data_IF_203215208115
#
_entry.id   IF_203215208115
#
_cell.length_a   1.000
_cell.length_b   1.000
_cell.length_c   1.000
_cell.angle_alpha   90.00
_cell.angle_beta   90.00
_cell.angle_gamma   90.00
#
_symmetry.space_group_name_H-M   'P 1'
#
loop_
_entity.id
_entity.type
_entity.pdbx_description
1 polymer ?
#
# COMPACT_ATOMS: atom_id res chain seq x y z
N UNK A 1 -11.97 13.02 -29.50
CA UNK A 1 -12.63 11.99 -29.49
C UNK A 1 -13.19 11.81 -27.84
N UNK A 2 -14.43 10.92 -27.74
CA UNK A 2 -14.99 10.57 -26.60
C UNK A 2 -14.47 9.83 -25.88
N UNK A 3 -14.27 9.70 -24.80
CA UNK A 3 -13.32 8.40 -23.87
C UNK A 3 -14.54 7.02 -24.24
N UNK A 4 -13.98 6.33 -24.26
CA UNK A 4 -14.67 4.98 -24.38
C UNK A 4 -13.75 3.82 -23.93
N UNK A 5 -14.07 3.11 -22.25
CA UNK A 5 -13.56 2.31 -21.60
C UNK A 5 -12.52 0.95 -22.86
N UNK A 6 -13.84 0.74 -23.89
CA UNK A 6 -13.30 -0.13 -24.58
C UNK A 6 -12.02 -0.05 -25.31
N UNK A 7 -11.86 1.35 -25.64
CA UNK A 7 -11.11 1.80 -27.05
C UNK A 7 -9.45 1.87 -25.71
N UNK A 8 -9.72 2.29 -24.56
CA UNK A 8 -8.69 2.55 -23.60
C UNK A 8 -7.72 1.35 -23.30
N UNK A 9 -9.10 -0.06 -23.15
CA UNK A 9 -8.67 -1.97 -22.61
C UNK A 9 -7.55 -2.12 -24.74
N UNK A 10 -8.28 -1.67 -25.26
CA UNK A 10 -7.92 -1.55 -27.02
C UNK A 10 -6.25 -1.09 -27.05
N UNK A 11 -6.01 -0.11 -26.86
CA UNK A 11 -5.06 0.86 -26.90
C UNK A 11 -3.98 0.21 -26.05
N UNK A 12 -3.74 -0.21 -24.69
CA UNK A 12 -3.20 -0.63 -23.59
C UNK A 12 -2.66 -2.01 -24.12
N UNK A 13 -3.86 -3.43 -25.10
CA UNK A 13 -3.22 -4.36 -25.64
C UNK A 13 -2.74 -4.29 -27.05
N UNK A 14 -2.57 -2.83 -27.50
CA UNK A 14 -1.67 -2.54 -28.83
C UNK A 14 -0.59 -1.94 -28.75
N UNK A 15 -0.68 -1.73 -27.06
CA UNK A 15 0.88 -1.04 -27.05
C UNK A 15 2.15 -2.09 -26.63
N UNK A 16 3.07 -1.12 -27.39
CA UNK A 16 4.26 -1.89 -27.83
C UNK A 16 5.68 -0.61 -27.29
N UNK A 17 6.91 -1.45 -27.24
CA UNK A 17 7.38 -0.53 -26.82
C UNK A 17 8.61 0.53 -28.06
N UNK A 18 7.83 0.61 -28.93
CA UNK A 18 8.01 1.70 -29.93
C UNK A 18 7.95 3.09 -29.59
N UNK A 19 8.63 4.03 -30.04
CA UNK A 19 8.20 5.21 -29.53
C UNK A 19 6.80 5.87 -29.98
N UNK A 20 6.76 5.47 -31.12
CA UNK A 20 5.31 6.06 -31.98
C UNK A 20 3.69 5.59 -30.70
N UNK A 21 3.77 4.26 -30.54
CA UNK A 21 3.01 3.43 -29.72
C UNK A 21 2.59 4.57 -28.60
N UNK A 22 4.16 4.76 -28.01
CA UNK A 22 4.19 5.41 -26.75
C UNK A 22 3.53 6.85 -26.65
N UNK A 23 3.47 7.40 -27.42
CA UNK A 23 3.31 8.82 -27.80
C UNK A 23 1.88 9.12 -28.08
N UNK A 24 1.11 7.96 -28.68
CA UNK A 24 0.41 8.08 -29.46
C UNK A 24 -1.09 8.11 -28.30
N UNK A 25 -1.01 6.48 -27.39
CA UNK A 25 -1.14 6.07 -26.68
C UNK A 25 -1.59 7.40 -25.28
N UNK A 26 0.00 8.59 -24.90
CA UNK A 26 -0.10 9.02 -23.83
C UNK A 26 -0.78 10.68 -24.23
N UNK A 27 -0.57 10.76 -25.74
CA UNK A 27 -1.62 12.32 -26.08
C UNK A 27 -2.67 11.79 -26.00
N UNK A 28 -3.47 10.55 -26.22
CA UNK A 28 -4.75 10.11 -26.25
C UNK A 28 -4.86 9.89 -24.60
N UNK A 29 -4.57 9.66 -22.98
CA UNK A 29 -4.18 9.54 -22.27
C UNK A 29 -4.38 11.02 -21.67
N UNK A 30 -3.56 12.07 -21.95
CA UNK A 30 -3.67 13.28 -21.62
C UNK A 30 -5.24 14.01 -22.73
N UNK A 31 -5.31 13.65 -23.55
CA UNK A 31 -6.45 14.39 -24.11
C UNK A 31 -8.09 13.89 -23.12
N UNK A 32 -7.55 12.63 -22.17
CA UNK A 32 -8.95 12.01 -21.92
C UNK A 32 -8.58 12.39 -19.91
N UNK A 33 -7.84 13.29 -19.58
CA UNK A 33 -7.59 14.10 -18.38
C UNK A 33 -8.55 14.18 -17.12
N UNK A 34 -9.86 13.62 -17.47
CA UNK A 34 -10.99 13.96 -17.08
C UNK A 34 -11.35 12.82 -16.39
N UNK A 35 -11.12 11.76 -17.04
CA UNK A 35 -10.78 10.49 -16.34
C UNK A 35 -9.75 9.73 -16.00
N UNK A 36 -9.07 10.64 -15.86
CA UNK A 36 -7.68 10.18 -14.70
C UNK A 36 -7.50 8.94 -14.18
N UNK A 37 -8.61 8.79 -13.16
CA UNK A 37 -9.04 7.80 -12.00
C UNK A 37 -8.90 7.10 -12.75
N UNK A 38 -9.92 6.48 -13.33
CA UNK A 38 -10.18 5.35 -14.35
C UNK A 38 -9.23 4.55 -15.34
N UNK A 39 -8.41 5.78 -16.00
CA UNK A 39 -7.60 5.52 -16.98
C UNK A 39 -6.70 4.88 -16.07
N UNK A 40 -6.05 5.06 -14.75
CA UNK A 40 -4.84 4.77 -13.80
C UNK A 40 -5.22 3.17 -13.50
N UNK A 41 -6.60 3.23 -12.96
CA UNK A 41 -6.96 1.87 -12.79
C UNK A 41 -6.68 0.86 -13.90
N UNK A 42 -7.38 1.38 -15.54
CA UNK A 42 -7.80 0.22 -16.16
C UNK A 42 -5.96 0.05 -16.70
N UNK A 43 -5.29 1.03 -16.97
CA UNK A 43 -3.68 0.87 -17.17
C UNK A 43 -3.12 -0.04 -15.56
N UNK A 44 -3.29 -0.09 -14.75
CA UNK A 44 -2.79 -0.86 -13.56
C UNK A 44 -3.51 -2.52 -14.42
N UNK A 45 -4.30 -2.64 -14.14
CA UNK A 45 -5.29 -3.45 -14.43
C UNK A 45 -4.63 -4.02 -15.73
N UNK A 46 -4.53 -3.56 -17.08
CA UNK A 46 -4.05 -4.43 -17.74
C UNK A 46 -2.39 -4.70 -17.88
N UNK A 47 -2.12 -3.82 -17.51
CA UNK A 47 -0.20 -4.43 -16.76
C UNK A 47 -0.08 -5.21 -16.21
N UNK A 48 -0.88 -5.71 -15.56
CA UNK A 48 -1.10 -6.70 -14.37
C UNK A 48 -1.14 -7.94 -15.48
N UNK A 49 -2.18 -7.71 -16.38
CA UNK A 49 -2.58 -9.44 -17.09
C UNK A 49 -1.60 -9.36 -18.29
N UNK A 50 -0.60 -7.94 -18.47
CA UNK A 50 0.16 -8.04 -19.45
C UNK A 50 1.48 -9.04 -19.31
N UNK A 51 1.71 -10.28 -20.49
CA UNK A 51 3.32 -10.28 -20.51
C UNK A 51 4.78 -10.07 -19.95
N UNK A 52 5.45 -10.77 -19.25
CA UNK A 52 6.41 -9.97 -19.01
C UNK A 52 7.44 -9.07 -20.16
N UNK A 53 7.35 -9.55 -21.15
CA UNK A 53 8.32 -8.82 -22.52
C UNK A 53 7.58 -7.39 -22.74
N UNK A 54 6.11 -6.93 -22.30
CA UNK A 54 5.21 -6.08 -22.48
C UNK A 54 5.23 -4.86 -21.46
N UNK A 55 6.07 -5.73 -19.92
CA UNK A 55 5.34 -4.32 -18.77
C UNK A 55 6.42 -3.16 -18.95
N UNK A 56 7.49 -3.38 -19.83
CA UNK A 56 8.45 -2.07 -19.78
C UNK A 56 7.49 -1.34 -20.47
N UNK A 57 7.08 -1.77 -21.62
CA UNK A 57 5.96 -0.50 -22.35
C UNK A 57 4.89 0.62 -21.96
N UNK A 58 4.36 -0.23 -20.98
CA UNK A 58 3.33 0.17 -19.80
C UNK A 58 4.45 1.28 -19.34
N UNK A 59 5.29 1.02 -18.56
CA UNK A 59 6.30 1.87 -17.88
C UNK A 59 6.53 2.84 -18.69
N UNK A 60 6.96 2.64 -20.13
CA UNK A 60 7.30 4.11 -20.64
C UNK A 60 6.49 4.75 -21.08
N UNK A 61 5.13 4.62 -20.77
CA UNK A 61 3.70 5.27 -21.45
C UNK A 61 3.22 5.88 -19.73
N UNK A 62 3.61 5.40 -18.42
CA UNK A 62 3.44 6.28 -17.02
C UNK A 62 4.66 7.48 -17.43
N UNK A 63 5.38 7.09 -17.82
CA UNK A 63 6.87 8.04 -18.01
C UNK A 63 6.41 9.27 -19.08
N UNK A 64 6.06 8.87 -19.89
CA UNK A 64 5.37 9.69 -21.19
C UNK A 64 4.32 10.29 -20.35
N UNK A 65 3.10 10.14 -19.71
CA UNK A 65 2.38 10.84 -19.37
C UNK A 65 2.04 11.76 -17.98
N UNK A 66 2.94 11.38 -17.24
CA UNK A 66 3.65 11.76 -16.42
C UNK A 66 4.32 13.04 -16.75
N UNK A 67 5.26 12.99 -17.75
CA UNK A 67 6.20 14.29 -18.02
C UNK A 67 5.65 15.16 -18.86
N UNK A 68 4.67 14.31 -19.63
CA UNK A 68 4.00 15.38 -20.75
C UNK A 68 2.66 16.23 -19.93
N UNK A 69 2.31 15.24 -19.17
CA UNK A 69 1.12 15.69 -18.27
C UNK A 69 1.64 16.70 -17.40
N UNK A 70 2.90 16.97 -16.87
CA UNK A 70 2.94 18.17 -15.75
C UNK A 70 2.11 19.35 -15.53
N UNK A 71 2.27 19.98 -17.09
CA UNK A 71 1.61 21.33 -16.65
C UNK A 71 0.19 20.83 -17.07
N UNK A 72 -0.69 20.28 -18.12
CA UNK A 72 -1.80 19.99 -18.38
C UNK A 72 -2.71 19.29 -17.67
N UNK A 73 -1.90 18.35 -17.01
CA UNK A 73 -2.80 17.35 -16.30
C UNK A 73 -1.92 16.45 -14.88
N UNK A 74 -1.48 17.23 -14.47
CA UNK A 74 -0.36 17.14 -12.83
C UNK A 74 -1.33 16.16 -12.10
N UNK A 75 -2.57 15.59 -12.26
CA UNK A 75 -3.21 15.06 -11.19
C UNK A 75 -2.75 13.33 -11.82
N UNK A 76 -1.61 12.91 -12.81
CA UNK A 76 -1.60 11.86 -12.72
C UNK A 76 -0.14 11.55 -12.24
N UNK A 77 0.48 12.48 -12.16
CA UNK A 77 1.92 11.77 -11.48
C UNK A 77 1.34 11.46 -10.13
N UNK A 78 0.43 12.03 -9.55
CA UNK A 78 0.24 11.24 -8.10
C UNK A 78 -0.88 9.93 -8.02
N UNK A 79 -1.51 10.02 -9.24
CA UNK A 79 -2.35 8.78 -9.57
C UNK A 79 -1.60 7.85 -9.91
N UNK A 80 -0.62 7.76 -10.17
CA UNK A 80 0.62 6.70 -10.47
C UNK A 80 0.76 6.12 -9.48
N UNK A 81 1.50 6.84 -8.09
CA UNK A 81 2.21 6.82 -6.95
C UNK A 81 1.52 5.06 -6.62
N UNK A 82 0.20 5.25 -6.44
CA UNK A 82 -0.15 4.06 -5.80
C UNK A 82 0.51 2.49 -6.65
N UNK A 83 0.29 2.90 -7.88
CA UNK A 83 0.60 1.59 -8.46
C UNK A 83 2.08 1.38 -9.16
N UNK A 84 2.84 2.02 -8.81
CA UNK A 84 4.23 2.01 -9.41
C UNK A 84 4.77 1.23 -8.54
N UNK A 85 4.97 0.84 -7.58
CA UNK A 85 5.82 -0.01 -6.44
C UNK A 85 5.68 -1.76 -7.48
N UNK A 86 4.50 -1.90 -7.03
CA UNK A 86 3.88 -3.28 -7.89
C UNK A 86 4.57 -3.15 -9.57
N UNK A 87 4.06 -2.08 -10.28
CA UNK A 87 4.90 -2.14 -11.95
C UNK A 87 6.07 -2.42 -12.09
N UNK A 88 6.99 -1.85 -10.65
CA UNK A 88 8.60 -1.54 -10.79
C UNK A 88 9.04 -2.92 -10.53
N UNK A 89 8.48 -3.66 -9.33
CA UNK A 89 8.56 -4.70 -8.83
C UNK A 89 8.62 -5.82 -10.17
N UNK A 90 7.48 -6.01 -10.79
CA UNK A 90 6.92 -7.04 -12.04
C UNK A 90 8.12 -6.93 -12.73
N UNK A 91 8.19 -5.69 -13.22
CA UNK A 91 9.04 -5.37 -14.50
C UNK A 91 10.82 -5.55 -13.98
N UNK A 92 10.78 -5.25 -13.38
CA UNK A 92 12.18 -5.78 -12.80
C UNK A 92 12.32 -7.21 -12.95
N UNK A 93 11.77 -8.13 -12.13
CA UNK A 93 11.58 -9.63 -12.29
C UNK A 93 12.29 -10.60 -13.77
N UNK A 94 11.98 -9.25 -14.58
CA UNK A 94 12.25 -9.61 -16.00
C UNK A 94 13.63 -9.93 -15.87
N UNK A 95 14.07 -11.13 -16.76
CA UNK A 95 15.84 -11.45 -16.56
C UNK A 95 16.36 -10.81 -18.06
N UNK A 96 15.85 -9.68 -18.16
CA UNK A 96 16.31 -9.19 -19.54
C UNK A 96 17.26 -7.78 -19.08
N UNK A 97 18.45 -7.50 -19.32
CA UNK A 97 19.32 -6.31 -18.96
C UNK A 97 18.92 -4.75 -19.59
N UNK A 98 18.12 -5.06 -21.12
CA UNK A 98 17.94 -4.01 -21.39
C UNK A 98 16.21 -3.57 -21.05
N UNK A 99 15.86 -4.09 -20.09
CA UNK A 99 14.66 -4.19 -19.38
C UNK A 99 14.87 -3.18 -18.06
N UNK A 100 15.47 -4.02 -17.07
CA UNK A 100 16.65 -3.41 -16.13
C UNK A 100 17.13 -2.32 -16.00
N UNK A 101 17.96 -1.93 -17.13
CA UNK A 101 18.37 -0.89 -17.60
C UNK A 101 17.09 0.30 -17.81
N UNK A 102 16.28 0.41 -18.38
CA UNK A 102 15.52 1.22 -18.57
C UNK A 102 14.76 1.36 -17.21
N UNK A 103 14.59 0.46 -16.42
CA UNK A 103 13.90 0.52 -15.41
C UNK A 103 14.83 1.34 -14.24
N UNK A 104 16.25 1.46 -14.59
CA UNK A 104 17.01 2.07 -13.59
C UNK A 104 16.90 3.46 -14.07
N UNK A 105 17.49 3.78 -15.49
CA UNK A 105 17.06 5.14 -16.34
C UNK A 105 15.49 6.04 -15.59
N UNK A 106 14.47 4.92 -15.56
CA UNK A 106 13.52 5.87 -15.37
C UNK A 106 13.82 6.60 -13.83
N UNK A 107 14.17 5.60 -13.07
CA UNK A 107 14.29 6.06 -11.58
C UNK A 107 15.28 7.24 -11.58
N UNK A 108 16.26 7.02 -12.67
CA UNK A 108 17.10 8.37 -12.30
C UNK A 108 16.82 9.68 -12.95
N UNK A 109 15.97 9.67 -13.81
CA UNK A 109 15.13 10.71 -15.10
C UNK A 109 14.37 11.07 -14.12
N UNK A 110 13.57 10.54 -12.71
CA UNK A 110 12.20 10.71 -12.26
C UNK A 110 13.09 11.73 -11.23
N UNK A 111 13.94 11.33 -10.18
CA UNK A 111 15.07 12.41 -9.32
C UNK A 111 15.32 13.04 -10.27
N UNK A 112 16.00 13.04 -11.00
CA UNK A 112 16.65 14.61 -12.25
C UNK A 112 15.48 15.78 -12.46
N UNK A 113 14.34 15.18 -12.71
CA UNK A 113 12.94 16.35 -12.94
C UNK A 113 12.19 16.39 -11.73
N UNK A 114 12.81 15.95 -10.33
CA UNK A 114 12.32 16.16 -9.30
C UNK A 114 10.38 15.41 -9.19
N UNK A 115 10.33 14.50 -10.11
CA UNK A 115 9.15 14.32 -10.40
C UNK A 115 8.54 13.75 -9.00
N UNK A 116 9.22 13.02 -8.17
CA UNK A 116 8.55 12.25 -6.78
C UNK A 116 9.63 12.46 -5.90
N UNK A 117 8.92 12.37 -4.71
CA UNK A 117 10.25 12.77 -3.62
C UNK A 117 11.18 11.71 -3.39
N UNK A 118 12.61 11.84 -2.61
CA UNK A 118 13.37 11.57 -2.39
C UNK A 118 13.04 10.11 -1.70
N UNK A 119 12.42 10.10 -1.00
CA UNK A 119 11.56 8.78 0.01
C UNK A 119 11.19 8.07 -1.01
N UNK A 120 10.04 8.35 -1.73
CA UNK A 120 9.52 7.05 -2.94
C UNK A 120 10.03 6.78 -3.75
N UNK A 121 11.21 7.23 -4.35
CA UNK A 121 12.20 6.97 -5.43
C UNK A 121 13.09 6.24 -4.79
N UNK A 122 13.24 6.42 -3.06
CA UNK A 122 14.52 5.12 -2.69
C UNK A 122 13.67 4.08 -2.63
N UNK A 123 12.43 4.10 -2.18
CA UNK A 123 11.71 2.75 -2.03
C UNK A 123 11.05 2.01 -3.19
N UNK A 124 11.03 2.72 -4.23
CA UNK A 124 11.25 1.98 -5.53
C UNK A 124 12.13 1.40 -5.75
N UNK A 125 13.20 1.96 -5.60
CA UNK A 125 14.86 1.31 -5.62
C UNK A 125 15.01 0.12 -5.20
N UNK A 126 14.23 0.19 -3.84
CA UNK A 126 14.98 -0.83 -3.16
C UNK A 126 13.84 -2.19 -3.35
N UNK A 127 12.57 -2.07 -4.04
CA UNK A 127 11.43 -2.78 -4.77
C UNK A 127 11.95 -3.11 -5.84
N UNK A 128 13.09 -2.93 -6.64
CA UNK A 128 13.48 -3.06 -7.92
C UNK A 128 14.56 -4.19 -7.59
N UNK A 129 15.50 -3.44 -6.62
CA UNK A 129 16.57 -4.57 -6.12
C UNK A 129 16.34 -5.81 -5.60
N UNK A 130 15.84 -5.74 -4.97
CA UNK A 130 15.59 -7.35 -4.06
C UNK A 130 14.06 -7.92 -5.03
N UNK A 131 13.29 -7.45 -6.14
CA UNK A 131 13.34 -8.14 -6.74
C UNK A 131 14.07 -8.77 -8.16
N UNK A 132 14.74 -8.12 -8.57
CA UNK A 132 16.30 -8.44 -9.15
C UNK A 132 16.87 -10.10 -8.25
N UNK A 133 17.46 -9.22 -7.33
CA UNK A 133 17.89 -10.23 -6.56
C UNK A 133 17.12 -11.76 -6.23
N UNK A 134 15.29 -11.62 -6.24
CA UNK A 134 14.69 -12.98 -6.10
C UNK A 134 14.63 -13.21 -7.28
N UNK A 135 14.70 -12.76 -8.41
CA UNK A 135 14.83 -13.13 -9.44
C UNK A 135 15.82 -13.95 -9.78
N UNK A 136 17.20 -13.25 -9.77
CA UNK A 136 18.14 -14.13 -10.38
C UNK A 136 18.88 -15.12 -9.07
N UNK A 137 18.51 -15.20 -7.74
CA UNK A 137 18.97 -15.76 -6.71
C UNK A 137 17.13 -16.23 -5.79
N UNK A 138 17.12 -17.44 -6.69
CA UNK A 138 15.51 -17.55 -5.59
C UNK A 138 16.06 -18.80 -4.55
N UNK A 139 17.04 -18.80 -4.07
CA UNK A 139 17.21 -19.48 -2.73
C UNK A 139 18.41 -19.15 -1.98
N UNK A 140 18.87 -18.34 -1.95
CA UNK A 140 19.77 -17.16 -1.66
C UNK A 140 18.94 -16.73 -0.14
N UNK A 141 19.66 -16.92 1.21
CA UNK A 141 19.37 -16.29 2.36
C UNK A 141 19.07 -14.51 2.44
N UNK A 142 18.25 -14.06 2.86
CA UNK A 142 17.86 -12.72 2.88
C UNK A 142 19.06 -11.58 3.15
N UNK A 143 20.32 -12.47 3.69
CA UNK A 143 21.28 -11.61 4.41
C UNK A 143 22.46 -11.82 3.04
N UNK A 144 22.33 -12.63 2.29
CA UNK A 144 23.28 -12.33 0.79
C UNK A 144 22.15 -11.40 -0.64
N UNK A 145 21.34 -11.81 -0.37
CA UNK A 145 20.05 -10.85 -0.95
C UNK A 145 20.61 -9.27 -0.95
N UNK A 146 20.70 -8.94 0.26
CA UNK A 146 21.07 -7.59 1.24
C UNK A 146 22.36 -6.93 0.57
N UNK A 147 23.11 -7.92 0.93
CA UNK A 147 24.65 -7.53 0.42
C UNK A 147 24.79 -7.54 -1.41
N UNK A 148 24.09 -8.00 -2.00
CA UNK A 148 24.18 -7.85 -3.68
C UNK A 148 23.57 -6.54 -3.83
N UNK A 149 22.56 -6.72 -3.05
CA UNK A 149 21.50 -5.06 -3.04
C UNK A 149 22.46 -3.79 -2.75
N UNK A 150 23.04 -4.03 -1.84
CA UNK A 150 24.31 -2.67 -1.45
C UNK A 150 25.22 -2.92 -2.17
N UNK A 151 26.02 -3.60 -2.87
CA UNK A 151 26.97 -3.92 -3.34
C UNK A 151 26.79 -3.90 -4.90
N UNK A 152 25.70 -3.49 -5.63
CA UNK A 152 25.03 -2.89 -7.00
C UNK A 152 25.71 -1.80 -7.21
N UNK A 153 26.17 -1.64 -8.31
CA UNK A 153 26.61 -0.20 -9.16
C UNK A 153 25.47 0.63 -9.06
N UNK A 154 24.46 0.33 -9.66
CA UNK A 154 22.81 1.15 -9.71
C UNK A 154 22.54 1.56 -8.31
N UNK A 155 22.91 1.36 -7.03
CA UNK A 155 22.49 1.36 -5.98
C UNK A 155 23.54 2.74 -5.76
N UNK A 156 25.13 2.63 -6.05
CA UNK A 156 26.04 3.65 -5.65
C UNK A 156 25.31 4.87 -6.79
N UNK A 157 25.03 4.75 -8.05
CA UNK A 157 24.95 5.82 -9.51
C UNK A 157 22.96 6.16 -8.88
N UNK A 158 22.19 6.01 -8.22
CA UNK A 158 21.39 6.53 -7.98
C UNK A 158 21.08 7.43 -6.38
N UNK A 159 22.14 6.57 -5.45
CA UNK A 159 22.19 7.45 -4.54
C UNK A 159 22.80 8.80 -4.77
N UNK A 160 24.13 8.72 -5.43
CA UNK A 160 24.75 9.92 -5.82
C UNK A 160 23.67 10.79 -7.21
N UNK A 161 22.98 10.63 -7.75
CA UNK A 161 21.77 11.12 -8.15
C UNK A 161 21.14 11.65 -6.64
N UNK A 162 20.56 11.09 -5.96
CA UNK A 162 19.76 11.26 -5.01
C UNK A 162 20.07 12.48 -4.50
N UNK A 163 21.67 12.74 -3.97
CA UNK A 163 22.65 13.28 -3.23
C UNK A 163 22.62 14.91 -4.05
N UNK A 164 22.66 14.67 -5.16
CA UNK A 164 22.67 15.65 -6.01
C UNK A 164 21.69 16.63 -6.15
N UNK A 165 20.49 16.11 -5.91
CA UNK A 165 19.08 16.65 -5.30
C UNK A 165 19.03 17.54 -4.65
N UNK A 166 20.14 17.82 -3.72
CA UNK A 166 19.61 18.87 -2.10
C UNK A 166 21.20 19.14 -2.13
N UNK A 167 21.72 20.37 -1.35
CA UNK A 167 22.40 21.30 -1.33
C UNK A 167 23.78 20.15 -0.72
N UNK A 168 24.95 20.39 -1.32
CA UNK A 168 25.79 19.63 -1.09
C UNK A 168 26.83 19.84 0.17
N UNK A 169 26.77 19.00 1.20
CA UNK A 169 27.64 18.90 2.31
C UNK A 169 28.50 17.35 1.60
N UNK A 170 29.27 17.97 2.05
CA UNK A 170 30.36 17.10 1.31
C UNK A 170 30.61 16.33 1.99
N UNK A 171 30.90 14.57 1.54
CA UNK A 171 31.53 13.45 2.38
C UNK A 171 33.00 13.70 2.40
N UNK A 172 33.32 12.96 3.59
CA UNK A 172 34.27 13.28 3.58
C UNK A 172 35.19 11.32 3.18
N UNK A 173 35.56 11.59 1.90
CA UNK A 173 36.76 10.72 1.28
C UNK A 173 37.79 10.03 2.16
N UNK A 174 37.74 8.81 2.47
CA UNK A 174 38.93 7.87 2.32
C UNK A 174 38.50 6.41 2.57
N UNK A 175 39.12 5.59 1.68
CA UNK A 175 39.46 3.99 1.52
C UNK A 175 41.14 3.83 2.23
N UNK A 176 41.28 3.25 3.06
CA UNK A 176 42.34 2.25 3.64
C UNK A 176 42.24 1.80 4.93
N UNK A 177 42.63 0.30 5.03
CA UNK A 177 42.89 -0.81 6.34
C UNK A 177 44.13 -1.14 6.47
N UNK A 178 44.69 -1.49 7.34
CA UNK A 178 44.46 -2.00 8.65
C UNK A 178 46.03 -1.10 9.60
N UNK A 179 45.46 -0.97 10.61
CA UNK A 179 47.15 -0.90 11.54
C UNK A 179 46.64 -0.53 13.40
N UNK A 180 47.14 -1.21 14.05
CA UNK A 180 46.64 -1.13 15.35
C UNK A 180 47.58 0.11 15.97
N UNK A 181 47.04 1.09 16.66
CA UNK A 181 47.95 1.25 18.02
C UNK A 181 46.64 2.01 18.91
N UNK A 182 46.79 1.91 20.50
CA UNK A 182 45.66 2.65 21.21
C UNK A 182 46.46 3.79 21.61
N UNK A 183 45.45 5.18 22.17
CA UNK A 183 45.32 5.65 22.91
C UNK A 183 44.42 6.57 23.02
N UNK A 184 43.93 6.35 24.95
CA UNK A 184 43.02 7.26 25.37
C UNK A 184 42.99 8.49 25.30
N UNK A 185 41.35 9.12 25.21
CA UNK A 185 41.58 9.53 26.82
C UNK A 185 39.68 10.38 26.36
N UNK A 186 38.82 10.24 27.67
CA UNK A 186 38.19 11.04 28.52
C UNK A 186 36.96 11.74 27.97
N UNK A 187 35.77 11.30 28.06
CA UNK A 187 34.74 11.38 28.62
C UNK A 187 33.51 13.14 28.64
N UNK A 188 32.36 13.16 27.69
CA UNK A 188 31.80 14.05 28.31
C UNK A 188 30.14 12.58 28.19
N UNK A 189 29.12 13.36 29.58
CA UNK A 189 28.02 12.38 29.78
C UNK A 189 27.08 13.73 29.20
N UNK A 190 26.12 13.06 28.27
CA UNK A 190 24.86 14.01 28.54
C UNK A 190 23.81 12.80 28.35
N UNK A 191 23.26 12.37 28.95
CA UNK A 191 21.91 12.30 29.76
C UNK A 191 20.71 11.99 28.22
N UNK A 192 20.10 11.15 28.23
CA UNK A 192 18.72 10.52 27.10
C UNK A 192 17.87 10.96 28.12
N UNK A 193 17.16 12.15 28.37
CA UNK A 193 15.40 12.84 28.25
C UNK A 193 14.61 12.06 27.67
N UNK A 194 13.72 11.14 28.28
CA UNK A 194 12.87 10.30 27.77
C UNK A 194 11.20 11.53 28.19
N UNK A 195 11.10 11.99 27.64
CA UNK A 195 9.54 12.89 27.93
C UNK A 195 8.47 12.10 27.57
N UNK A 196 7.52 11.57 28.23
CA UNK A 196 6.33 10.42 27.58
C UNK A 196 5.32 11.84 26.87
N UNK A 197 5.02 11.78 25.94
CA UNK A 197 4.20 12.72 24.89
C UNK A 197 2.70 12.65 25.28
N UNK A 198 2.09 12.96 25.93
CA UNK A 198 0.66 13.33 26.60
C UNK A 198 -0.52 13.50 25.26
N UNK A 199 -1.24 12.05 25.66
CA UNK A 199 -2.18 12.17 24.28
C UNK A 199 -3.27 13.20 24.91
N UNK A 200 -3.28 14.81 24.30
CA UNK A 200 -4.52 15.37 23.95
C UNK A 200 -5.50 15.16 23.07
N UNK A 201 -6.57 14.74 23.25
CA UNK A 201 -7.48 14.85 22.41
C UNK A 201 -7.68 16.60 21.69
N UNK A 202 -7.15 16.19 20.44
CA UNK A 202 -7.62 17.51 19.36
C UNK A 202 -9.17 17.36 19.14
N UNK A 203 -9.81 18.37 19.85
CA UNK A 203 -11.46 18.63 18.89
C UNK A 203 -11.20 19.15 17.88
N UNK A 204 -12.58 19.08 16.93
CA UNK A 204 -11.96 18.89 15.69
C UNK A 204 -12.83 20.79 15.44
N UNK A 205 -11.72 21.33 15.02
CA UNK A 205 -12.44 23.04 14.23
C UNK A 205 -11.83 22.90 12.61
N UNK A 206 -13.31 23.42 12.01
CA UNK A 206 -12.88 22.94 10.21
C UNK A 206 -12.90 24.53 10.11
N UNK A 207 -11.22 24.70 9.91
CA UNK A 207 -11.04 25.89 8.80
C UNK A 207 -9.38 24.96 8.00
N UNK A 208 -9.56 24.89 7.01
CA UNK A 208 -8.28 24.47 6.29
C UNK A 208 -8.60 23.69 4.77
N UNK A 209 -9.50 23.98 4.09
CA UNK A 209 -9.37 23.77 2.76
C UNK A 209 -8.67 24.10 1.61
N UNK A 210 -7.91 23.58 1.33
CA UNK A 210 -7.08 23.71 -0.09
C UNK A 210 -5.90 22.02 0.09
N UNK A 211 -5.51 22.34 0.53
CA UNK A 211 -4.47 20.92 0.96
C UNK A 211 -5.15 19.56 1.57
N UNK A 212 -5.92 19.15 2.20
CA UNK A 212 -6.35 18.36 2.88
C UNK A 212 -7.33 17.43 1.39
N UNK A 213 -8.30 18.55 1.38
CA UNK A 213 -9.09 17.44 0.01
C UNK A 213 -8.43 16.49 -1.01
N UNK A 214 -7.23 17.32 -1.09
CA UNK A 214 -6.55 16.41 -2.63
C UNK A 214 -5.13 15.19 -1.44
N UNK A 215 -5.31 15.54 -0.38
CA UNK A 215 -4.15 14.00 0.06
C UNK A 215 -5.55 13.37 0.39
N UNK A 216 -6.48 13.72 1.02
CA UNK A 216 -8.01 12.55 1.51
C UNK A 216 -8.04 12.00 0.21
N UNK A 217 -8.61 12.67 -1.19
CA UNK A 217 -8.93 11.81 -2.13
C UNK A 217 -8.03 10.39 -2.77
N UNK A 218 -6.25 10.90 -2.35
CA UNK A 218 -5.72 9.92 -2.85
C UNK A 218 -5.43 9.09 -2.19
N UNK A 219 -5.47 9.29 -0.88
CA UNK A 219 -5.60 7.89 0.49
C UNK A 219 -6.76 7.32 0.05
N UNK A 220 -8.01 7.96 -0.15
CA UNK A 220 -9.04 7.09 -0.54
C UNK A 220 -8.78 6.44 -1.83
N UNK A 221 -8.51 6.75 -2.96
CA UNK A 221 -7.94 6.15 -4.22
C UNK A 221 -7.05 4.94 -3.75
N UNK A 222 -5.84 5.39 -2.97
CA UNK A 222 -4.81 4.34 -2.89
C UNK A 222 -5.48 2.94 -1.96
N UNK A 223 -7.08 3.43 -0.96
CA UNK A 223 -7.73 1.73 -0.28
C UNK A 223 -8.49 1.68 -1.29
N UNK A 224 -9.11 2.53 -2.54
CA UNK A 224 -9.78 1.63 -3.17
C UNK A 224 -8.94 0.93 -3.77
N UNK A 225 -8.06 1.56 -4.35
CA UNK A 225 -7.19 0.36 -5.67
C UNK A 225 -6.76 -0.98 -4.12
N UNK A 226 -6.03 -0.97 -3.74
CA UNK A 226 -6.15 -1.91 -2.56
C UNK A 226 -7.22 -2.64 -2.23
N UNK A 227 -8.37 -2.27 -2.07
CA UNK A 227 -9.37 -2.94 -2.18
C UNK A 227 -9.92 -3.98 -3.23
N UNK A 228 -9.94 -3.13 -4.21
CA UNK A 228 -10.06 -4.11 -5.57
C UNK A 228 -9.16 -4.97 -6.09
N UNK A 229 -7.66 -4.85 -6.06
CA UNK A 229 -6.87 -5.69 -5.88
C UNK A 229 -7.25 -7.22 -4.77
N UNK A 230 -7.72 -6.65 -3.84
CA UNK A 230 -7.94 -7.76 -2.93
C UNK A 230 -9.33 -8.33 -3.32
N UNK A 231 -10.05 -7.62 -4.05
CA UNK A 231 -11.18 -8.50 -4.65
C UNK A 231 -11.14 -9.19 -5.92
N UNK A 232 -9.87 -8.88 -6.78
CA UNK A 232 -9.76 -9.68 -7.74
C UNK A 232 -9.14 -10.99 -7.36
N UNK A 233 -8.52 -10.54 -6.42
CA UNK A 233 -7.99 -12.03 -6.13
C UNK A 233 -9.08 -13.23 -5.27
N UNK A 234 -10.15 -13.04 -4.85
CA UNK A 234 -11.11 -13.87 -4.30
C UNK A 234 -12.05 -14.59 -6.07
N UNK A 235 -11.92 -15.76 -5.47
CA UNK A 235 -12.83 -16.21 -6.61
C UNK A 235 -14.32 -15.68 -6.16
N UNK A 236 -15.67 -15.13 -7.51
CA UNK A 236 -16.74 -14.88 -7.05
C UNK A 236 -17.43 -15.73 -6.21
N UNK A 237 -18.19 -16.06 -5.09
CA UNK A 237 -18.72 -16.90 -4.09
C UNK A 237 -19.89 -17.05 -5.01
N UNK A 238 -20.66 -18.02 -4.50
CA UNK A 238 -21.80 -18.49 -4.96
C UNK A 238 -23.04 -17.67 -4.29
N UNK A 239 -24.26 -17.68 -4.49
CA UNK A 239 -25.14 -17.40 -4.06
C UNK A 239 -25.30 -17.54 -2.60
N UNK A 240 -25.52 -18.75 -2.55
CA UNK A 240 -25.61 -19.62 -1.39
C UNK A 240 -24.53 -19.69 -0.15
N UNK A 241 -23.56 -19.58 -0.43
CA UNK A 241 -22.56 -19.05 0.34
C UNK A 241 -22.59 -17.56 0.74
N UNK A 242 -22.65 -16.93 -0.06
CA UNK A 242 -23.16 -15.10 0.60
C UNK A 242 -23.93 -15.60 1.83
N UNK A 243 -25.29 -16.68 1.32
CA UNK A 243 -26.00 -16.61 2.20
C UNK A 243 -25.60 -16.61 3.33
N UNK A 244 -25.16 -17.89 3.28
CA UNK A 244 -23.98 -19.03 4.58
C UNK A 244 -23.55 -17.77 5.05
N UNK A 245 -22.50 -16.76 4.86
CA UNK A 245 -21.77 -15.82 5.55
C UNK A 245 -22.80 -14.77 6.18
N UNK A 246 -23.83 -14.34 5.23
CA UNK A 246 -24.99 -13.01 6.16
C UNK A 246 -25.52 -14.34 7.08
N UNK A 247 -26.11 -15.30 7.52
CA UNK A 247 -26.74 -15.75 8.48
C UNK A 247 -25.52 -15.71 9.58
N UNK A 248 -24.41 -16.18 9.22
CA UNK A 248 -23.58 -16.40 10.35
C UNK A 248 -23.47 -14.89 11.03
N UNK A 249 -23.22 -13.93 10.07
CA UNK A 249 -23.21 -12.71 10.99
C UNK A 249 -24.52 -12.13 11.85
N UNK A 250 -25.54 -12.88 11.12
CA UNK A 250 -26.98 -12.25 12.27
C UNK A 250 -26.86 -13.31 13.28
N UNK A 251 -26.60 -14.59 13.71
CA UNK A 251 -26.20 -14.61 14.77
C UNK A 251 -25.94 -13.91 15.97
N UNK A 252 -26.13 -14.35 17.61
CA UNK A 252 -25.24 -13.54 18.19
C UNK A 252 -23.97 -12.95 18.24
N UNK A 253 -23.46 -11.56 17.76
CA UNK A 253 -22.27 -11.09 17.53
C UNK A 253 -22.26 -10.35 18.36
N UNK A 254 -20.80 -10.46 18.86
CA UNK A 254 -19.90 -9.87 19.94
C UNK A 254 -20.15 -8.36 20.08
N UNK A 255 -20.07 -7.96 19.06
CA UNK A 255 -20.99 -6.55 18.92
C UNK A 255 -22.75 -5.85 19.06
N UNK A 256 -22.95 -7.57 18.87
CA UNK A 256 -24.47 -7.56 19.76
C UNK A 256 -24.57 -7.65 21.44
N UNK A 257 -23.77 -8.68 22.05
CA UNK A 257 -23.61 -8.31 23.07
C UNK A 257 -23.73 -7.15 24.35
N UNK A 258 -24.22 -6.84 24.49
CA UNK A 258 -24.99 -5.58 25.28
C UNK A 258 -24.64 -5.98 26.70
N UNK A 259 -25.19 -7.33 26.88
CA UNK A 259 -24.74 -7.66 28.51
C UNK A 259 -23.04 -7.33 28.99
N UNK A 260 -22.09 -8.30 27.95
CA UNK A 260 -21.09 -8.78 28.45
C UNK A 260 -20.67 -7.02 27.93
N UNK A 261 -20.91 -6.35 26.88
CA UNK A 261 -20.00 -4.69 27.11
C UNK A 261 -20.63 -3.85 28.72
N UNK A 262 -21.66 -4.27 29.38
CA UNK A 262 -21.98 -3.77 30.47
C UNK A 262 -21.51 -3.97 31.80
N UNK A 263 -21.39 -5.66 31.80
CA UNK A 263 -20.32 -6.29 32.78
C UNK A 263 -18.30 -5.62 32.54
N UNK A 264 -18.11 -5.64 31.25
CA UNK A 264 -16.94 -4.91 30.95
C UNK A 264 -16.87 -3.73 31.64
N UNK A 265 -17.91 -2.47 31.47
CA UNK A 265 -17.65 -1.29 31.46
C UNK A 265 -18.35 -0.65 33.12
N UNK A 266 -18.95 -1.96 34.09
CA UNK A 266 -19.00 -1.82 35.26
C UNK A 266 -17.39 -2.74 35.46
N UNK A 267 -16.79 -2.63 35.41
CA UNK A 267 -15.57 -3.47 35.97
C UNK A 267 -14.94 -2.47 37.11
N UNK A 268 -14.06 -3.19 38.16
CA UNK A 268 -14.15 -2.09 39.23
C UNK A 268 -12.67 -1.17 38.96
N UNK A 269 -12.86 0.01 39.83
CA UNK A 269 -11.42 0.92 39.49
C UNK A 269 -9.87 0.35 39.52
N UNK A 270 -10.04 -1.05 40.50
CA UNK A 270 -8.82 -1.30 40.90
C UNK A 270 -8.41 -2.15 39.61
N UNK A 271 -9.17 -2.57 38.57
CA UNK A 271 -9.00 -3.23 37.24
C UNK A 271 -8.37 -2.42 36.55
N UNK A 272 -9.16 -1.26 36.63
CA UNK A 272 -9.43 -0.11 34.91
C UNK A 272 -8.02 0.73 35.53
N UNK A 273 -7.94 1.06 36.50
CA UNK A 273 -6.59 2.26 36.73
C UNK A 273 -5.46 1.05 37.83
N UNK A 274 -4.16 1.55 37.30
CA UNK A 274 -3.09 1.07 37.41
C UNK A 274 -2.65 1.37 39.15
N UNK A 275 -2.80 2.64 39.69
CA UNK A 275 -2.59 3.39 40.14
C UNK A 275 -3.15 2.92 41.47
N UNK A 276 -4.85 2.68 41.10
CA UNK A 276 -5.40 2.34 42.52
C UNK A 276 -5.13 1.05 42.95
N UNK A 277 -4.90 -0.01 42.03
CA UNK A 277 -4.97 -1.27 41.99
C UNK A 277 -3.06 -1.17 43.19
N UNK A 278 -2.13 -0.34 43.01
CA UNK A 278 -1.08 -0.48 43.94
C UNK A 278 -1.55 0.45 44.95
N UNK A 279 -2.43 1.18 45.24
CA UNK A 279 -2.42 1.79 46.57
C UNK A 279 -2.89 0.93 47.32
N UNK A 280 -4.06 0.16 47.29
CA UNK A 280 -4.59 -1.08 47.88
C UNK A 280 -3.82 -1.86 48.08
N UNK A 281 -2.88 -2.64 46.96
CA UNK A 281 -1.57 -3.37 47.16
C UNK A 281 -0.72 -3.00 48.21
N UNK A 282 -0.41 -1.64 48.26
CA UNK A 282 0.43 -1.20 49.31
C UNK A 282 0.09 -1.26 51.09
N UNK A 283 -1.13 -1.24 51.50
CA UNK A 283 -1.72 -1.09 52.52
C UNK A 283 -2.42 -2.75 52.77
N UNK A 284 -2.75 -3.70 52.32
CA UNK A 284 -3.51 -4.39 52.14
C UNK A 284 -2.84 -5.48 52.63
N UNK A 285 -3.64 -6.81 53.09
CA UNK A 285 -3.01 -7.93 54.13
C UNK A 285 -2.65 -9.07 52.46
N UNK A 286 -1.89 -10.07 52.59
CA UNK A 286 -1.00 -10.94 51.65
C UNK A 286 -2.62 -11.86 50.98
N UNK A 287 -3.48 -11.96 52.25
CA UNK A 287 -5.18 -12.55 51.47
C UNK A 287 -5.70 -11.31 50.52
N UNK A 288 -5.75 -9.98 50.92
CA UNK A 288 -6.70 -9.23 50.58
C UNK A 288 -5.54 -8.93 48.77
N UNK A 289 -4.17 -9.13 48.82
CA UNK A 289 -3.94 -9.20 47.60
C UNK A 289 -4.17 -10.42 46.24
N UNK A 290 -4.28 -11.33 47.14
CA UNK A 290 -4.39 -12.55 46.29
C UNK A 290 -6.02 -12.89 45.72
N UNK A 291 -6.92 -12.08 46.49
CA UNK A 291 -8.26 -11.56 46.22
C UNK A 291 -8.18 -10.91 44.65
N UNK A 292 -7.40 -9.67 45.30
CA UNK A 292 -7.51 -8.88 44.28
C UNK A 292 -6.89 -9.03 42.99
N UNK A 293 -6.07 -9.95 42.78
CA UNK A 293 -5.21 -10.75 41.73
C UNK A 293 -6.44 -11.97 41.14
N UNK A 294 -7.26 -12.27 42.03
CA UNK A 294 -7.88 -13.19 41.44
C UNK A 294 -9.18 -12.10 40.44
N UNK A 295 -9.67 -10.82 41.00
CA UNK A 295 -10.66 -10.55 40.38
C UNK A 295 -10.16 -9.57 39.05
N UNK A 296 -8.66 -9.36 39.00
CA UNK A 296 -8.32 -8.60 37.85
C UNK A 296 -8.30 -9.63 37.09
N UNK A 297 -7.40 -11.27 37.15
CA UNK A 297 -7.53 -12.24 36.27
C UNK A 297 -8.67 -12.44 35.57
N UNK A 298 -9.56 -12.58 36.33
CA UNK A 298 -11.36 -12.89 35.64
C UNK A 298 -11.89 -11.74 35.21
N UNK A 299 -11.51 -10.72 35.40
CA UNK A 299 -11.71 -9.45 34.44
C UNK A 299 -11.14 -9.55 32.99
N UNK A 300 -10.22 -9.32 33.46
CA UNK A 300 -8.95 -9.92 32.33
C UNK A 300 -9.02 -11.08 31.01
N UNK A 301 -9.60 -11.93 31.94
CA UNK A 301 -10.27 -13.44 31.18
C UNK A 301 -11.64 -12.52 29.82
N UNK A 302 -12.34 -12.28 31.18
CA UNK A 302 -13.41 -11.45 30.25
C UNK A 302 -13.35 -10.63 29.34
N UNK A 303 -12.45 -9.87 29.24
CA UNK A 303 -12.13 -8.49 28.15
C UNK A 303 -11.59 -9.71 27.47
N UNK A 304 -9.95 -9.94 27.37
CA UNK A 304 -9.97 -11.11 26.42
C UNK A 304 -10.58 -11.95 25.57
N UNK A 305 -11.79 -12.49 25.97
CA UNK A 305 -12.61 -13.05 25.37
C UNK A 305 -13.50 -12.57 24.82
N UNK A 306 -14.10 -11.27 25.00
CA UNK A 306 -14.94 -10.38 24.47
C UNK A 306 -14.06 -9.98 22.83
N UNK A 307 -13.01 -9.48 23.01
CA UNK A 307 -12.13 -8.94 22.14
C UNK A 307 -11.81 -9.75 21.29
N UNK A 308 -11.47 -11.07 21.41
CA UNK A 308 -11.16 -12.15 20.63
C UNK A 308 -12.53 -12.22 19.85
N UNK A 309 -13.71 -12.70 20.31
CA UNK A 309 -14.99 -12.40 19.58
C UNK A 309 -15.68 -11.35 18.69
N UNK A 310 -14.54 -10.23 19.45
CA UNK A 310 -14.89 -8.75 18.41
C UNK A 310 -13.88 -8.69 17.31
N UNK A 311 -12.75 -9.26 17.17
CA UNK A 311 -11.70 -9.75 16.16
C UNK A 311 -12.14 -10.70 14.90
N UNK A 312 -12.96 -11.65 15.57
CA UNK A 312 -13.70 -13.19 14.66
C UNK A 312 -14.87 -12.25 14.22
N UNK A 313 -15.92 -11.45 14.55
CA UNK A 313 -16.48 -10.50 13.79
C UNK A 313 -16.18 -9.54 12.81
N UNK A 314 -15.35 -8.88 13.42
CA UNK A 314 -14.63 -8.24 12.01
C UNK A 314 -13.56 -8.65 11.02
N UNK A 315 -13.45 -10.09 11.55
CA UNK A 315 -12.51 -10.51 9.99
C UNK A 315 -13.76 -11.01 9.28
N UNK A 316 -14.80 -11.88 9.81
CA UNK A 316 -15.60 -12.12 9.22
C UNK A 316 -16.17 -11.12 8.60
N UNK A 317 -17.16 -9.91 9.04
CA UNK A 317 -17.38 -8.91 8.45
C UNK A 317 -16.48 -8.22 7.09
N UNK A 318 -15.09 -8.52 7.61
CA UNK A 318 -14.09 -7.80 6.29
C UNK A 318 -14.28 -9.18 4.93
N UNK A 319 -14.09 -10.32 5.74
CA UNK A 319 -14.58 -11.50 4.75
C UNK A 319 -16.12 -11.43 3.61
N UNK A 320 -16.63 -10.79 4.30
CA UNK A 320 -18.10 -10.36 3.67
C UNK A 320 -18.33 -9.42 3.12
N UNK A 321 -17.59 -8.29 3.42
CA UNK A 321 -17.51 -7.14 2.41
C UNK A 321 -16.62 -7.41 1.08
N UNK A 322 -15.50 -7.98 1.38
CA UNK A 322 -14.81 -8.65 0.26
C UNK A 322 -15.51 -9.41 -1.03
N UNK A 323 -16.38 -10.56 -0.12
CA UNK A 323 -17.06 -11.31 -1.30
C UNK A 323 -18.74 -10.94 -1.75
N UNK A 324 -19.16 -9.73 -1.44
CA UNK A 324 -19.66 -8.64 -1.81
C UNK A 324 -19.38 -8.02 -2.85
N UNK A 325 -18.26 -7.57 -2.46
CA UNK A 325 -17.65 -6.81 -4.27
C UNK A 325 -17.33 -7.81 -4.97
N UNK A 326 -16.80 -9.07 -5.40
CA UNK A 326 -16.44 -9.93 -5.81
C UNK A 326 -17.94 -10.40 -6.75
N UNK A 327 -18.64 -10.88 -6.02
CA UNK A 327 -20.07 -11.23 -6.56
C UNK A 327 -21.18 -10.00 -7.67
N UNK A 328 -20.27 -8.67 -7.18
CA UNK A 328 -21.52 -7.68 -7.70
C UNK A 328 -20.40 -7.47 -8.77
N UNK A 329 -19.15 -7.46 -8.85
CA UNK A 329 -18.39 -7.68 -10.08
C UNK A 329 -18.68 -8.66 -10.97
N UNK A 330 -18.82 -9.57 -10.56
CA UNK A 330 -19.49 -10.65 -11.13
C UNK A 330 -20.79 -10.67 -11.81
N UNK A 331 -21.47 -9.70 -11.15
CA UNK A 331 -23.33 -9.77 -11.41
C UNK A 331 -22.95 -8.61 -12.87
N UNK A 332 -22.20 -7.82 -12.79
CA UNK A 332 -21.66 -6.71 -14.00
C UNK A 332 -21.21 -6.85 -14.98
N UNK A 333 -20.25 -8.20 -14.80
CA UNK A 333 -19.95 -8.74 -16.14
C UNK A 333 -20.93 -9.64 -16.76
N UNK A 334 -21.45 -10.58 -15.57
CA UNK A 334 -22.96 -10.88 -16.98
C UNK A 334 -24.35 -9.90 -17.24
N UNK A 335 -24.15 -8.88 -16.44
CA UNK A 335 -25.31 -7.77 -16.91
C UNK A 335 -24.11 -7.50 -18.67
N UNK A 336 -23.10 -6.94 -18.66
CA UNK A 336 -22.50 -6.67 -19.92
C UNK A 336 -22.67 -7.98 -20.91
N UNK A 337 -22.32 -9.16 -20.59
CA UNK A 337 -22.44 -10.14 -21.51
C UNK A 337 -23.29 -10.39 -22.24
N UNK A 338 -24.81 -10.18 -21.23
CA UNK A 338 -26.44 -10.42 -21.86
C UNK A 338 -26.62 -9.10 -22.72
N UNK A 339 -26.35 -8.01 -22.30
CA UNK A 339 -26.11 -6.86 -22.99
C UNK A 339 -25.56 -6.85 -24.17
N UNK A 340 -24.61 -7.89 -24.67
CA UNK A 340 -24.10 -7.80 -25.98
C UNK A 340 -24.73 -8.80 -26.48
N UNK A 341 -25.25 -9.39 -25.95
CA UNK A 341 -25.61 -10.89 -26.55
C UNK A 341 -27.09 -10.13 -27.16
N UNK A 342 -28.15 -9.40 -26.06
CA UNK A 342 -29.11 -8.20 -27.04
C UNK A 342 -28.46 -7.38 -28.32
N UNK A 343 -27.67 -7.33 -28.09
CA UNK A 343 -27.24 -6.00 -29.44
C UNK A 343 -26.93 -6.98 -30.27
N UNK A 344 -26.20 -8.33 -30.36
CA UNK A 344 -25.69 -8.79 -31.73
C UNK A 344 -27.42 -9.24 -32.04
N UNK A 345 -27.97 -9.92 -31.21
CA UNK A 345 -29.72 -10.18 -31.83
C UNK A 345 -30.54 -9.16 -32.24
N UNK A 346 -30.39 -8.00 -31.43
CA UNK A 346 -30.80 -6.49 -32.41
C UNK A 346 -30.64 -6.38 -33.74
N UNK A 347 -28.79 -6.82 -33.76
CA UNK A 347 -28.24 -6.17 -35.01
C UNK A 347 -28.60 -7.30 -36.29
N UNK A 348 -28.66 -8.05 -35.87
CA UNK A 348 -29.05 -9.68 -36.54
C UNK A 348 -30.61 -9.63 -37.06
N UNK A 349 -31.57 -9.30 -36.98
CA UNK A 349 -32.72 -9.33 -37.33
C UNK A 349 -32.74 -7.95 -38.94
N UNK A 350 -33.23 -8.85 -39.82
CA UNK A 350 -33.00 -8.50 -41.04
C UNK A 350 -34.41 -7.28 -41.63
#
# INVERSE_FOLDING_TARGET
>A
MSYSEEEAVRRLQQLDNSQQSVETTSKWFLSSKDMAKELVKLWFKEFRKAPPKKKIAFLHLANDVIQSGITTAPQFGKLFEPVLPTAFKETAKVQRHSVRAAVAHLLIVWASRHIYSKSFLRQLRFICQRAVAEADTPGANEEVKRNIIAASPFAFSFTTVLTAFGDAVPAPTKISTPGSQSKRYKGSKSTMSFAPQSLSIVGFSPTGLSADSTRTSISAFREELARELQTEAITPPQTSELLEMLEKLQQPTASGDAATRRAIAQFPPEVSDANKAVEIITNASESERHELISRIANCATQLNKYNELLEEESSQRQKLSLSLRAYHAQLKSRIKDYEAELRAVSDGSP
#
